data_IF_439006878489
#
_entry.id   IF_439006878489
#
_cell.length_a   1.000
_cell.length_b   1.000
_cell.length_c   1.000
_cell.angle_alpha   90.00
_cell.angle_beta   90.00
_cell.angle_gamma   90.00
#
_symmetry.space_group_name_H-M   'P 1'
#
loop_
_entity.id
_entity.type
_entity.pdbx_description
1 polymer ?
#
# COMPACT_ATOMS: atom_id res chain seq x y z
N UNK A 1 -12.03 22.32 -32.75
CA UNK A 1 -12.91 22.42 -31.68
C UNK A 1 -14.16 23.41 -32.32
N UNK A 2 -14.81 22.43 -32.19
CA UNK A 2 -16.59 23.40 -32.67
C UNK A 2 -17.44 22.31 -31.69
N UNK A 3 -18.18 23.76 -31.28
CA UNK A 3 -18.92 23.83 -29.83
C UNK A 3 -19.66 22.46 -29.92
N UNK A 4 -19.72 20.91 -28.84
CA UNK A 4 -20.55 20.63 -28.97
C UNK A 4 -22.21 20.98 -27.91
N UNK A 5 -21.24 21.92 -27.31
CA UNK A 5 -22.29 22.66 -26.12
C UNK A 5 -23.06 23.65 -26.48
N UNK A 6 -23.81 24.00 -27.53
CA UNK A 6 -24.31 24.44 -28.56
C UNK A 6 -25.83 23.57 -28.85
N UNK A 7 -25.57 22.98 -29.52
CA UNK A 7 -26.92 22.04 -30.04
C UNK A 7 -28.09 21.39 -29.22
N UNK A 8 -27.01 20.86 -28.51
CA UNK A 8 -27.90 20.19 -27.12
C UNK A 8 -29.13 21.10 -26.26
N UNK A 9 -28.86 22.62 -26.20
CA UNK A 9 -29.69 23.56 -25.97
C UNK A 9 -30.76 23.80 -27.00
N UNK A 10 -30.23 24.07 -27.96
CA UNK A 10 -31.58 24.45 -29.15
C UNK A 10 -32.61 23.08 -29.28
N UNK A 11 -31.93 21.71 -29.39
CA UNK A 11 -32.56 20.54 -29.38
C UNK A 11 -33.43 20.32 -27.75
N UNK A 12 -32.99 21.19 -26.74
CA UNK A 12 -33.84 21.16 -25.45
C UNK A 12 -35.00 22.21 -25.68
N UNK A 13 -34.60 23.18 -25.84
CA UNK A 13 -35.79 24.47 -26.01
C UNK A 13 -37.10 23.95 -27.03
N UNK A 14 -36.60 23.17 -27.79
CA UNK A 14 -37.77 23.22 -29.29
C UNK A 14 -38.57 21.48 -28.19
N UNK A 15 -38.11 21.03 -27.78
CA UNK A 15 -38.93 19.74 -26.94
C UNK A 15 -40.08 20.21 -25.94
N UNK A 16 -39.24 21.47 -24.90
CA UNK A 16 -40.28 22.03 -24.41
C UNK A 16 -41.45 22.98 -24.92
N UNK A 17 -40.98 23.09 -26.10
CA UNK A 17 -41.79 24.14 -26.80
C UNK A 17 -43.16 23.12 -27.32
N UNK A 18 -42.44 22.19 -28.07
CA UNK A 18 -43.30 21.00 -28.77
C UNK A 18 -44.54 20.59 -27.71
N UNK A 19 -43.91 20.24 -26.37
CA UNK A 19 -44.46 19.19 -25.18
C UNK A 19 -44.37 20.13 -24.03
N UNK A 20 -45.44 21.34 -23.92
CA UNK A 20 -45.34 22.23 -23.23
C UNK A 20 -46.08 21.21 -21.73
N UNK A 21 -45.47 22.05 -20.24
CA UNK A 21 -45.59 20.97 -18.94
C UNK A 21 -47.52 21.47 -18.67
N UNK A 22 -47.73 20.12 -18.74
CA UNK A 22 -49.22 20.41 -18.72
C UNK A 22 -49.43 21.10 -17.31
N UNK A 23 -50.67 21.84 -16.96
CA UNK A 23 -51.09 22.70 -15.95
C UNK A 23 -50.82 21.93 -14.76
N UNK A 24 -49.98 21.73 -13.68
CA UNK A 24 -49.96 21.11 -12.29
C UNK A 24 -51.61 21.66 -12.05
N UNK A 25 -52.17 20.31 -11.82
CA UNK A 25 -53.68 20.00 -11.27
C UNK A 25 -53.36 20.02 -9.87
N UNK A 26 -54.44 21.20 -9.08
CA UNK A 26 -54.39 21.50 -7.72
C UNK A 26 -55.50 20.57 -6.96
N UNK A 27 -55.54 19.35 -7.46
CA UNK A 27 -56.33 18.55 -7.55
C UNK A 27 -55.32 17.83 -6.53
N UNK A 28 -54.94 17.45 -4.96
CA UNK A 28 -54.21 16.74 -4.07
C UNK A 28 -54.87 15.24 -4.50
N UNK A 29 -55.47 15.03 -4.81
CA UNK A 29 -56.19 13.43 -4.73
C UNK A 29 -55.34 12.46 -5.88
N UNK A 30 -54.68 13.60 -6.89
CA UNK A 30 -54.19 13.07 -7.66
C UNK A 30 -52.66 12.47 -7.33
N UNK A 31 -51.87 13.41 -6.58
CA UNK A 31 -51.03 12.87 -5.84
C UNK A 31 -50.92 11.68 -4.91
N UNK A 32 -52.05 11.44 -4.19
CA UNK A 32 -52.24 10.60 -3.41
C UNK A 32 -52.16 9.31 -4.25
N UNK A 33 -53.42 9.44 -5.02
CA UNK A 33 -53.31 8.48 -6.09
C UNK A 33 -51.89 7.78 -6.77
N UNK A 34 -51.23 8.75 -7.33
CA UNK A 34 -49.99 8.41 -7.81
C UNK A 34 -48.86 7.79 -6.87
N UNK A 35 -48.58 8.04 -5.74
CA UNK A 35 -47.58 7.46 -4.24
C UNK A 35 -48.52 6.34 -4.03
N UNK A 36 -49.53 5.95 -4.44
CA UNK A 36 -50.17 4.69 -4.03
C UNK A 36 -50.13 3.86 -5.16
N UNK A 37 -50.18 4.37 -6.38
CA UNK A 37 -49.51 3.40 -7.07
C UNK A 37 -48.08 3.07 -7.61
N UNK A 38 -47.13 3.85 -7.23
CA UNK A 38 -45.61 4.21 -7.45
C UNK A 38 -45.45 2.76 -6.18
N UNK A 39 -46.17 2.97 -5.00
CA UNK A 39 -45.88 1.93 -3.50
C UNK A 39 -46.63 0.42 -3.70
N UNK A 40 -47.94 1.51 -4.52
CA UNK A 40 -49.10 -0.25 -3.84
C UNK A 40 -48.59 -1.58 -4.65
N UNK A 41 -47.85 -1.51 -5.55
CA UNK A 41 -47.21 -2.90 -6.39
C UNK A 41 -48.56 -3.78 -6.29
N UNK A 42 -49.57 -3.97 -6.76
CA UNK A 42 -49.96 -5.17 -6.91
C UNK A 42 -49.03 -6.77 -6.84
N UNK A 43 -49.50 -6.90 -5.39
CA UNK A 43 -48.77 -8.19 -5.12
C UNK A 43 -49.17 -9.51 -5.33
N UNK A 44 -49.79 -9.34 -6.56
CA UNK A 44 -50.08 -11.13 -7.73
C UNK A 44 -49.05 -11.12 -8.35
N UNK A 45 -48.25 -10.16 -8.30
CA UNK A 45 -46.70 -10.45 -9.32
C UNK A 45 -45.50 -11.16 -8.83
N UNK A 46 -45.45 -11.52 -7.60
CA UNK A 46 -44.75 -12.69 -7.48
C UNK A 46 -43.03 -12.47 -8.33
N UNK A 47 -43.09 -12.60 -9.52
CA UNK A 47 -41.58 -12.02 -10.37
C UNK A 47 -41.13 -11.23 -10.12
N UNK A 48 -41.89 -9.99 -10.02
CA UNK A 48 -41.62 -8.59 -9.49
C UNK A 48 -40.82 -8.41 -7.99
N UNK A 49 -40.97 -8.68 -6.59
CA UNK A 49 -41.05 -9.40 -5.89
C UNK A 49 -39.21 -10.01 -6.04
N UNK A 50 -39.76 -11.48 -6.75
CA UNK A 50 -38.38 -12.37 -6.98
C UNK A 50 -37.25 -11.22 -7.44
N UNK A 51 -37.55 -10.54 -8.39
CA UNK A 51 -36.34 -9.87 -9.14
C UNK A 51 -36.00 -8.48 -8.86
N UNK A 52 -36.56 -8.09 -7.40
CA UNK A 52 -36.08 -6.92 -6.31
C UNK A 52 -35.34 -7.65 -5.26
N UNK A 53 -35.59 -8.91 -5.12
CA UNK A 53 -34.50 -9.39 -4.09
C UNK A 53 -33.53 -9.85 -4.55
N UNK A 54 -33.38 -10.65 -6.37
CA UNK A 54 -31.90 -10.88 -6.92
C UNK A 54 -31.20 -9.38 -7.05
N UNK A 55 -32.12 -8.34 -7.09
CA UNK A 55 -31.39 -6.95 -7.01
C UNK A 55 -30.44 -6.87 -5.95
N UNK A 56 -31.34 -7.03 -4.61
CA UNK A 56 -30.96 -6.81 -3.41
C UNK A 56 -29.87 -7.02 -2.69
N UNK A 57 -29.66 -8.70 -3.56
CA UNK A 57 -28.74 -9.65 -3.14
C UNK A 57 -26.97 -9.20 -4.12
N UNK A 58 -27.33 -9.09 -5.05
CA UNK A 58 -26.17 -8.82 -6.24
C UNK A 58 -25.84 -7.46 -5.85
N UNK A 59 -26.43 -6.22 -4.79
CA UNK A 59 -25.99 -5.38 -4.58
C UNK A 59 -25.01 -5.73 -3.22
N UNK A 60 -25.76 -6.31 -2.53
CA UNK A 60 -24.72 -6.61 -1.05
C UNK A 60 -23.67 -7.23 -1.16
N UNK A 61 -23.75 -8.45 -2.54
CA UNK A 61 -22.02 -8.90 -2.86
C UNK A 61 -21.78 -8.07 -3.60
N UNK A 62 -21.56 -7.13 -4.42
CA UNK A 62 -20.87 -5.92 -4.71
C UNK A 62 -20.27 -5.16 -3.69
N UNK A 63 -21.13 -4.74 -2.62
CA UNK A 63 -20.43 -3.77 -1.45
C UNK A 63 -19.77 -4.93 -0.47
N UNK A 64 -19.72 -6.66 -0.24
CA UNK A 64 -18.84 -7.28 0.32
C UNK A 64 -17.62 -7.15 -0.27
N UNK A 65 -17.56 -7.56 -2.27
CA UNK A 65 -16.46 -7.35 -2.94
C UNK A 65 -15.73 -6.21 -2.54
N UNK A 66 -16.27 -4.92 -2.97
CA UNK A 66 -15.73 -3.56 -2.74
C UNK A 66 -15.05 -3.75 -1.44
N UNK A 67 -15.58 -3.92 -0.10
CA UNK A 67 -14.83 -3.83 1.07
C UNK A 67 -13.90 -5.16 1.44
N UNK A 68 -13.62 -5.95 0.21
CA UNK A 68 -12.72 -7.09 0.84
C UNK A 68 -11.98 -6.67 -0.02
N UNK A 69 -11.73 -5.81 -1.29
CA UNK A 69 -11.05 -5.22 -2.02
C UNK A 69 -9.83 -4.09 -1.75
N UNK A 70 -10.91 -3.38 -0.87
CA UNK A 70 -10.27 -1.96 -0.17
C UNK A 70 -9.39 -2.70 1.32
N UNK A 71 -10.00 -3.35 2.06
CA UNK A 71 -9.09 -4.34 2.92
C UNK A 71 -8.14 -4.54 2.79
N UNK A 72 -7.99 -5.94 1.61
CA UNK A 72 -7.19 -6.32 1.01
C UNK A 72 -5.81 -5.27 0.48
N UNK A 73 -6.71 -4.53 -0.50
CA UNK A 73 -5.31 -3.24 -0.54
C UNK A 73 -5.02 -2.48 -0.06
N UNK A 74 -5.88 -2.24 1.59
CA UNK A 74 -5.41 -1.60 2.28
C UNK A 74 -4.30 -1.88 3.44
N UNK A 75 -4.74 -3.92 3.87
CA UNK A 75 -3.46 -4.23 4.39
C UNK A 75 -2.16 -4.61 3.48
N UNK A 76 -2.07 -4.51 2.26
CA UNK A 76 -1.26 -4.53 1.14
C UNK A 76 -0.23 -2.87 1.15
N UNK A 77 -0.97 -2.21 1.49
CA UNK A 77 -0.21 -0.67 1.12
C UNK A 77 0.30 -0.71 2.44
N UNK A 78 -0.31 -0.95 4.13
CA UNK A 78 0.53 -1.08 5.57
C UNK A 78 1.78 -2.23 5.24
N UNK A 79 1.33 -3.06 4.80
CA UNK A 79 2.53 -4.55 5.13
C UNK A 79 3.61 -3.65 4.14
N UNK A 80 3.86 -3.06 3.19
CA UNK A 80 4.80 -2.42 2.04
C UNK A 80 5.11 -0.77 3.24
N UNK A 81 3.96 -0.54 3.82
CA UNK A 81 4.97 0.89 4.67
C UNK A 81 5.32 0.28 5.97
N UNK A 82 4.73 -0.92 6.54
CA UNK A 82 5.63 -1.22 7.38
C UNK A 82 7.08 -1.70 6.89
N UNK A 83 7.30 -2.82 5.87
CA UNK A 83 8.30 -3.15 5.24
C UNK A 83 9.62 -1.83 4.94
N UNK A 84 9.12 -0.68 4.25
CA UNK A 84 9.79 0.63 4.41
C UNK A 84 10.06 1.08 5.36
N UNK A 85 9.25 0.98 6.66
CA UNK A 85 9.57 1.65 7.66
C UNK A 85 10.40 0.67 8.66
N UNK A 86 10.77 -0.62 8.58
CA UNK A 86 11.64 -1.87 8.95
C UNK A 86 13.04 -1.79 7.98
N UNK A 87 13.22 -1.34 6.95
CA UNK A 87 14.22 -1.19 6.17
C UNK A 87 15.10 0.27 6.69
N UNK A 88 14.19 1.31 6.96
CA UNK A 88 14.63 2.90 7.22
C UNK A 88 15.22 2.60 8.88
N UNK A 89 14.85 1.86 9.82
CA UNK A 89 15.45 2.04 10.85
C UNK A 89 16.52 0.91 10.63
N UNK A 90 16.93 -0.34 10.22
CA UNK A 90 18.27 -1.17 9.85
C UNK A 90 18.81 -0.36 9.47
N UNK A 91 18.49 0.54 8.28
CA UNK A 91 19.40 1.58 7.68
C UNK A 91 20.36 1.93 8.62
N UNK A 92 19.00 2.91 9.47
CA UNK A 92 19.93 3.62 10.41
C UNK A 92 20.55 3.05 11.33
N UNK A 93 20.32 2.44 11.91
CA UNK A 93 21.53 1.65 12.75
C UNK A 93 22.77 1.19 11.99
N UNK A 94 22.50 0.71 10.99
CA UNK A 94 23.64 0.55 10.30
C UNK A 94 24.62 1.72 9.98
N UNK A 95 24.08 3.16 9.65
CA UNK A 95 24.90 4.04 9.46
C UNK A 95 25.25 4.86 10.77
N UNK A 96 24.38 4.56 12.30
CA UNK A 96 25.43 5.11 13.10
C UNK A 96 26.27 3.92 13.60
N UNK A 97 26.40 2.67 13.27
CA UNK A 97 27.72 1.60 13.66
C UNK A 97 29.27 2.37 12.26
N UNK A 98 28.52 2.24 11.02
CA UNK A 98 29.36 2.73 10.28
C UNK A 98 30.50 4.20 10.64
N UNK A 99 29.49 4.81 11.24
CA UNK A 99 30.30 6.30 11.61
C UNK A 99 30.63 5.93 13.22
N UNK A 100 30.16 5.23 14.10
CA UNK A 100 30.93 5.02 15.30
C UNK A 100 32.34 4.13 14.62
N UNK A 101 32.42 3.25 13.80
CA UNK A 101 33.76 2.46 13.21
C UNK A 101 34.99 3.32 12.47
N UNK A 102 34.13 4.67 11.76
CA UNK A 102 34.86 5.36 11.41
C UNK A 102 35.88 6.46 12.44
N UNK A 103 35.21 6.82 13.08
CA UNK A 103 35.86 7.39 14.32
C UNK A 103 36.79 6.35 15.28
N UNK A 104 36.42 4.90 15.23
CA UNK A 104 37.23 4.34 16.25
C UNK A 104 38.66 4.25 15.22
N UNK A 105 38.73 3.53 13.71
CA UNK A 105 39.85 4.04 12.86
C UNK A 105 40.46 5.36 12.88
N UNK A 106 39.69 6.25 13.13
CA UNK A 106 40.65 7.70 13.11
C UNK A 106 41.16 7.51 14.64
N UNK A 107 40.70 7.36 15.44
CA UNK A 107 41.76 6.83 16.71
C UNK A 107 43.08 6.06 16.89
N UNK A 108 42.52 4.97 15.95
CA UNK A 108 43.72 3.69 16.21
C UNK A 108 45.09 4.66 15.20
N UNK A 109 44.31 4.92 14.18
CA UNK A 109 45.42 5.83 13.34
C UNK A 109 46.12 6.89 13.71
N UNK A 110 45.22 7.74 14.67
CA UNK A 110 46.35 8.51 15.58
C UNK A 110 46.93 8.29 17.02
N UNK A 111 46.67 7.11 17.05
CA UNK A 111 47.71 6.60 18.43
C UNK A 111 48.53 5.56 17.65
N UNK A 112 48.45 4.78 16.64
CA UNK A 112 49.91 4.79 16.21
C UNK A 112 50.57 5.29 15.17
N UNK A 113 50.13 6.94 14.65
CA UNK A 113 50.71 7.63 14.82
C UNK A 113 51.63 8.75 15.30
N UNK A 114 51.06 8.19 16.97
CA UNK A 114 51.52 8.84 18.27
C UNK A 114 52.74 7.70 18.82
N UNK A 115 52.34 6.72 18.14
CA UNK A 115 53.11 5.17 18.98
C UNK A 115 54.97 5.75 19.34
N UNK A 116 55.29 6.75 18.65
CA UNK A 116 57.06 7.07 18.85
C UNK A 116 56.91 7.98 19.79
N UNK A 117 56.19 8.16 20.30
CA UNK A 117 55.75 9.42 21.44
C UNK A 117 55.72 9.08 23.01
N UNK A 118 55.11 7.78 22.94
CA UNK A 118 54.11 7.32 23.92
C UNK A 118 55.41 6.22 24.20
N UNK A 119 56.62 5.68 23.92
CA UNK A 119 57.34 4.55 24.32
C UNK A 119 56.73 3.18 24.03
N UNK A 120 55.94 2.99 23.44
CA UNK A 120 55.40 1.70 23.22
C UNK A 120 55.39 0.74 21.78
N UNK A 121 56.70 0.00 21.67
CA UNK A 121 57.08 -1.05 21.04
C UNK A 121 56.00 -2.47 20.80
N UNK A 122 54.97 -1.82 20.45
CA UNK A 122 54.29 -3.27 19.85
C UNK A 122 54.65 -3.84 18.17
N UNK A 123 54.78 -5.34 19.02
CA UNK A 123 55.39 -5.80 17.25
C UNK A 123 54.68 -5.99 16.38
N UNK A 124 55.24 -5.35 15.31
CA UNK A 124 54.44 -5.22 13.83
C UNK A 124 53.69 -6.50 13.78
N UNK A 125 53.57 -7.55 14.12
CA UNK A 125 53.00 -8.57 13.75
C UNK A 125 51.76 -8.72 14.73
N UNK A 126 52.12 -8.58 15.91
CA UNK A 126 50.96 -8.11 16.70
C UNK A 126 49.81 -6.98 16.39
N UNK A 127 50.08 -5.78 16.21
CA UNK A 127 49.66 -4.85 15.38
C UNK A 127 48.99 -5.13 14.37
N UNK A 128 48.99 -6.32 13.08
CA UNK A 128 48.55 -6.26 12.13
C UNK A 128 47.57 -7.85 12.42
N UNK A 129 47.56 -8.86 13.68
CA UNK A 129 46.71 -9.48 14.27
C UNK A 129 45.72 -8.85 14.86
N UNK A 130 45.78 -7.77 15.44
CA UNK A 130 45.31 -7.20 16.22
C UNK A 130 43.96 -6.12 15.09
N UNK A 131 44.53 -5.73 14.19
CA UNK A 131 44.04 -5.13 13.06
C UNK A 131 43.50 -6.28 12.49
N UNK A 132 43.53 -7.30 12.07
CA UNK A 132 42.96 -8.34 10.87
C UNK A 132 41.86 -8.89 11.89
N UNK A 133 41.68 -9.36 13.38
CA UNK A 133 40.73 -9.93 13.80
C UNK A 133 39.82 -8.79 14.18
N UNK A 134 40.13 -7.52 14.51
CA UNK A 134 39.38 -6.26 14.60
C UNK A 134 38.21 -6.19 13.13
N UNK A 135 39.44 -6.27 11.96
CA UNK A 135 38.59 -5.96 10.67
C UNK A 135 37.62 -7.24 10.40
N UNK A 136 38.16 -8.22 10.99
CA UNK A 136 37.19 -9.36 10.48
C UNK A 136 35.90 -9.66 11.32
N UNK A 137 36.12 -8.99 12.71
CA UNK A 137 34.74 -8.87 13.41
C UNK A 137 33.92 -8.09 12.62
N UNK A 138 34.23 -7.21 12.30
CA UNK A 138 33.53 -6.14 11.80
C UNK A 138 33.38 -6.26 10.30
N UNK A 139 33.73 -6.83 9.70
CA UNK A 139 33.10 -7.31 8.68
C UNK A 139 31.68 -7.99 8.95
N UNK A 140 32.17 -9.22 9.71
CA UNK A 140 31.23 -10.60 10.07
C UNK A 140 29.41 -9.79 10.32
N UNK A 141 30.49 -8.80 11.09
CA UNK A 141 28.46 -7.72 11.95
C UNK A 141 28.46 -7.15 10.89
N UNK A 142 29.26 -6.15 9.95
CA UNK A 142 28.06 -5.62 8.47
C UNK A 142 27.57 -6.53 7.72
N UNK A 143 27.98 -7.88 7.49
CA UNK A 143 27.02 -8.90 6.71
C UNK A 143 25.87 -9.27 7.71
N UNK A 144 26.65 -9.33 8.87
CA UNK A 144 24.82 -9.64 9.18
C UNK A 144 24.16 -9.12 9.43
N UNK A 145 24.38 -7.35 9.85
CA UNK A 145 23.57 -6.44 9.43
C UNK A 145 22.70 -6.16 8.28
N UNK A 146 23.71 -6.30 7.10
CA UNK A 146 22.93 -6.66 6.00
C UNK A 146 21.97 -7.33 5.63
N UNK A 147 22.46 -8.93 5.91
CA UNK A 147 21.93 -9.96 5.65
C UNK A 147 20.62 -9.84 6.48
N UNK A 148 20.28 -8.98 7.84
CA UNK A 148 18.87 -8.38 8.46
C UNK A 148 18.52 -7.53 7.69
N UNK A 149 19.00 -6.74 7.49
CA UNK A 149 18.30 -5.15 6.31
C UNK A 149 17.31 -6.25 5.29
N UNK A 150 18.01 -6.91 4.22
CA UNK A 150 17.62 -7.97 3.03
C UNK A 150 17.30 -9.41 3.20
N UNK A 151 16.31 -9.50 4.39
CA UNK A 151 16.22 -10.90 4.40
C UNK A 151 15.68 -11.45 2.91
N UNK A 152 16.53 -12.26 2.64
CA UNK A 152 16.31 -12.76 1.48
C UNK A 152 14.69 -13.59 1.87
N UNK A 153 13.94 -13.24 0.80
CA UNK A 153 12.65 -13.23 0.95
C UNK A 153 12.92 -15.20 0.43
N UNK A 154 12.48 -16.14 1.55
CA UNK A 154 12.40 -17.47 1.07
C UNK A 154 11.13 -17.98 -0.27
N UNK A 155 11.93 -17.68 -1.51
CA UNK A 155 11.22 -18.14 -2.87
C UNK A 155 10.36 -19.52 -2.40
N UNK A 156 8.69 -19.19 -2.33
CA UNK A 156 7.87 -20.10 -1.84
C UNK A 156 7.81 -20.97 -3.08
N UNK A 157 8.46 -21.15 -4.19
CA UNK A 157 8.20 -21.92 -5.27
C UNK A 157 9.41 -23.03 -5.00
N UNK A 158 10.47 -23.08 -4.65
CA UNK A 158 11.53 -24.15 -4.24
C UNK A 158 11.02 -25.45 -3.74
N UNK A 159 9.67 -25.44 -3.28
CA UNK A 159 9.40 -26.95 -2.18
C UNK A 159 9.07 -28.20 -4.03
N UNK A 160 8.66 -27.44 -4.82
CA UNK A 160 8.23 -28.42 -5.64
C UNK A 160 9.09 -29.28 -6.87
N UNK A 161 10.60 -29.43 -6.88
CA UNK A 161 11.43 -29.41 -7.02
C UNK A 161 12.07 -30.72 -7.08
N UNK A 162 11.63 -31.09 -5.36
CA UNK A 162 12.42 -32.43 -4.92
C UNK A 162 11.43 -33.56 -4.39
N UNK A 163 10.79 -33.38 -5.18
CA UNK A 163 10.01 -34.93 -4.61
C UNK A 163 9.95 -35.77 -6.42
N UNK A 164 10.94 -35.87 -7.07
CA UNK A 164 11.09 -36.77 -8.02
C UNK A 164 12.19 -37.09 -8.23
N UNK A 165 12.48 -38.05 -7.56
CA UNK A 165 13.41 -39.28 -7.83
C UNK A 165 13.29 -40.48 -6.39
#
# INVERSE_FOLDING_TARGET
MINESQDNNDIAEHFFEENPPQPISTDDRVSEQESFLLFGGDMNNIDVFIKHEEFKLKFFEFKHREKTQNGEAESILKDRENERSLRKENAKKAFYFSSTWAVFIGIIILIHGWQKHLGFDISENEFMFICGTLTASVLIFYLTVIKNLFPNKPDINSSESKSEK
#
